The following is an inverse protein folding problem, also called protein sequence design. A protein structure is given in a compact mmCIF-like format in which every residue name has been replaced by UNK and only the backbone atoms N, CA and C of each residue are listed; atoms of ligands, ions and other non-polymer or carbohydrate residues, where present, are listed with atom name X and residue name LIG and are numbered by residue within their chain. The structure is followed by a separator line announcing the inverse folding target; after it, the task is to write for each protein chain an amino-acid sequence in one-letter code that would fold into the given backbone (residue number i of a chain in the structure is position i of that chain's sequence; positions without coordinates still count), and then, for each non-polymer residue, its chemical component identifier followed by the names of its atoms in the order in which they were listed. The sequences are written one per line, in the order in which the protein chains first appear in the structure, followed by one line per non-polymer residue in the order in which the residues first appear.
data_IF_927422893977
#
_entry.id   IF_927422893977
#
_cell.length_a   1.000
_cell.length_b   1.000
_cell.length_c   1.000
_cell.angle_alpha   90.00
_cell.angle_beta   90.00
_cell.angle_gamma   90.00
#
_symmetry.space_group_name_H-M   'P 1'
#
loop_
_entity.id
_entity.type
_entity.pdbx_description
1 polymer ?
#
# COMPACT_ATOMS: atom_id res chain seq x y z
N UNK A 1 15.28 -19.82 2.24
CA UNK A 1 15.83 -18.22 2.17
C UNK A 1 15.28 -17.98 1.07
N UNK A 2 14.56 -17.37 0.36
CA UNK A 2 14.54 -17.47 -1.16
C UNK A 2 15.16 -16.14 -1.85
N UNK A 3 15.88 -16.00 -2.90
CA UNK A 3 16.27 -15.31 -3.73
C UNK A 3 15.64 -14.52 -4.65
N UNK A 4 14.34 -14.44 -4.68
CA UNK A 4 13.29 -14.02 -5.55
C UNK A 4 12.14 -13.53 -5.14
N UNK A 5 11.08 -12.47 -5.72
CA UNK A 5 10.18 -12.19 -5.23
C UNK A 5 8.98 -13.14 -6.50
N UNK A 6 7.66 -12.92 -5.87
CA UNK A 6 6.97 -13.25 -7.10
C UNK A 6 5.75 -12.51 -6.67
N UNK A 7 5.42 -11.78 -7.12
CA UNK A 7 4.01 -11.00 -7.50
C UNK A 7 3.08 -11.38 -8.85
N UNK A 8 1.95 -11.17 -9.02
CA UNK A 8 0.94 -10.84 -10.04
C UNK A 8 0.98 -9.64 -10.47
N UNK A 9 0.73 -9.74 -11.91
CA UNK A 9 0.60 -8.31 -12.44
C UNK A 9 -0.62 -8.27 -13.56
N UNK A 10 -1.86 -7.70 -13.15
CA UNK A 10 -2.79 -8.08 -14.52
C UNK A 10 -3.26 -9.12 -14.43
N UNK A 11 -3.14 -10.41 -13.58
CA UNK A 11 -3.21 -11.57 -13.62
C UNK A 11 -1.97 -12.76 -14.21
N UNK A 12 -1.63 -12.15 -14.62
CA UNK A 12 -0.08 -13.14 -14.68
C UNK A 12 1.16 -13.01 -13.76
N UNK A 13 1.64 -13.92 -13.59
CA UNK A 13 2.53 -14.56 -12.55
C UNK A 13 3.79 -14.15 -13.18
N UNK A 14 4.88 -13.07 -11.82
CA UNK A 14 6.27 -12.55 -12.31
C UNK A 14 6.83 -13.47 -10.89
N UNK A 15 7.82 -13.79 -11.81
CA UNK A 15 9.48 -14.00 -10.59
C UNK A 15 10.29 -13.07 -10.80
N UNK A 16 10.52 -11.96 -10.19
CA UNK A 16 11.67 -11.17 -10.16
C UNK A 16 13.07 -11.41 -9.37
N UNK A 17 14.12 -11.08 -9.38
CA UNK A 17 15.20 -11.17 -8.96
C UNK A 17 16.34 -10.45 -9.50
N UNK A 18 17.78 -10.34 -8.64
CA UNK A 18 18.15 -9.45 -8.91
C UNK A 18 18.55 -7.84 -8.92
N UNK A 19 18.78 -7.36 -9.70
CA UNK A 19 18.86 -5.95 -9.83
C UNK A 19 17.68 -5.56 -10.09
N UNK A 20 16.54 -6.30 -10.71
CA UNK A 20 15.39 -6.38 -10.93
C UNK A 20 14.28 -5.77 -9.85
N UNK A 21 14.70 -6.74 -8.91
CA UNK A 21 13.83 -6.71 -7.34
C UNK A 21 14.57 -5.44 -6.60
N UNK A 22 15.02 -4.09 -6.81
CA UNK A 22 15.69 -2.93 -6.48
C UNK A 22 14.87 -1.80 -7.32
N UNK A 23 14.08 -2.23 -8.42
CA UNK A 23 13.27 -1.19 -9.49
C UNK A 23 12.52 -0.41 -8.61
N UNK A 24 12.02 1.14 -8.53
CA UNK A 24 10.83 1.08 -8.66
C UNK A 24 9.87 0.23 -9.26
N UNK A 25 8.48 -0.04 -8.73
CA UNK A 25 7.18 -0.96 -9.54
C UNK A 25 7.38 -0.21 -11.11
N UNK A 26 7.04 0.83 -10.79
CA UNK A 26 7.01 2.23 -12.27
C UNK A 26 7.91 1.82 -13.51
N UNK A 27 9.44 1.89 -13.10
CA UNK A 27 10.51 1.36 -13.84
C UNK A 27 10.43 -0.23 -14.56
N UNK A 28 9.78 -1.10 -13.57
CA UNK A 28 9.88 -2.40 -13.96
C UNK A 28 8.36 -2.78 -14.97
N UNK A 29 7.18 -2.01 -14.55
CA UNK A 29 6.01 -2.38 -15.45
C UNK A 29 6.45 -1.41 -16.78
N UNK A 30 7.19 -0.22 -16.85
CA UNK A 30 7.56 0.32 -17.95
C UNK A 30 9.04 -0.28 -18.82
N UNK A 31 9.69 -0.58 -18.37
CA UNK A 31 11.02 -0.33 -18.65
C UNK A 31 11.45 -2.25 -18.91
N UNK A 32 10.61 -3.04 -18.17
CA UNK A 32 10.61 -4.07 -18.53
C UNK A 32 9.62 -5.19 -19.19
N UNK A 33 8.34 -4.43 -18.23
CA UNK A 33 6.93 -5.31 -19.08
C UNK A 33 6.22 -4.84 -20.13
N UNK A 34 6.83 -3.37 -20.41
CA UNK A 34 6.17 -2.41 -21.47
C UNK A 34 4.95 -2.08 -21.56
N UNK A 35 4.34 -2.21 -20.07
CA UNK A 35 3.19 -1.52 -19.62
C UNK A 35 2.98 0.50 -19.48
N UNK A 36 3.51 0.94 -20.55
CA UNK A 36 3.36 2.30 -20.50
C UNK A 36 2.12 2.77 -20.15
N UNK A 37 0.77 2.25 -19.91
CA UNK A 37 0.00 3.31 -19.80
C UNK A 37 -0.01 4.02 -18.04
N UNK A 38 0.61 3.61 -16.94
CA UNK A 38 1.35 3.92 -15.93
C UNK A 38 2.26 4.82 -15.98
N UNK A 39 2.03 6.54 -15.99
CA UNK A 39 2.99 7.27 -16.23
C UNK A 39 3.63 7.92 -14.84
N UNK A 40 5.05 8.10 -15.25
CA UNK A 40 5.64 9.39 -14.59
C UNK A 40 6.38 10.12 -14.56
N UNK A 41 5.90 11.31 -14.07
CA UNK A 41 5.73 12.67 -14.15
C UNK A 41 7.04 13.55 -12.54
N UNK A 42 6.60 13.21 -11.65
CA UNK A 42 7.11 13.92 -10.52
C UNK A 42 8.45 13.06 -9.84
N UNK A 43 7.97 11.55 -10.04
CA UNK A 43 8.66 10.83 -9.34
C UNK A 43 9.34 10.79 -7.64
N UNK A 44 8.30 11.60 -7.16
CA UNK A 44 7.85 11.66 -5.39
C UNK A 44 6.76 11.84 -4.98
N UNK A 45 5.41 10.97 -5.43
CA UNK A 45 4.54 10.06 -4.61
C UNK A 45 3.47 11.80 -4.85
N UNK A 46 3.75 12.65 -5.63
CA UNK A 46 3.16 14.07 -5.27
C UNK A 46 1.83 14.30 -6.28
N UNK A 47 1.92 13.56 -7.61
CA UNK A 47 0.92 13.74 -9.03
C UNK A 47 -0.17 12.70 -9.12
N UNK A 48 0.48 11.52 -8.67
CA UNK A 48 -0.86 10.54 -9.03
C UNK A 48 -1.04 9.83 -10.22
N UNK A 49 0.12 10.31 -11.06
CA UNK A 49 0.39 9.90 -12.69
C UNK A 49 0.57 8.41 -13.01
N UNK A 50 1.16 7.96 -11.49
CA UNK A 50 1.59 6.46 -11.74
C UNK A 50 0.92 5.81 -10.84
N UNK A 51 -0.52 5.70 -10.49
CA UNK A 51 -1.06 5.48 -9.62
C UNK A 51 -1.82 4.40 -10.00
N UNK A 52 -1.15 2.98 -9.25
CA UNK A 52 -1.90 1.56 -9.65
C UNK A 52 -2.52 0.64 -8.47
N UNK A 53 -3.35 -0.35 -8.49
CA UNK A 53 -3.53 -0.77 -7.67
C UNK A 53 -2.98 -1.82 -7.23
N UNK A 54 -3.00 -2.27 -5.66
CA UNK A 54 -2.10 -3.13 -4.84
C UNK A 54 -2.96 -4.30 -4.00
N UNK A 55 -3.17 -5.35 -5.13
CA UNK A 55 -3.99 -5.92 -4.03
C UNK A 55 -2.81 -6.87 -2.83
N UNK A 56 -3.83 -7.43 -1.81
CA UNK A 56 -3.23 -8.17 -0.74
C UNK A 56 -4.44 -9.20 -0.50
N UNK A 57 -3.79 -10.03 0.18
CA UNK A 57 -4.40 -11.21 0.43
C UNK A 57 -5.35 -10.35 1.79
N UNK A 58 -6.91 -11.06 2.05
CA UNK A 58 -7.73 -10.53 2.94
C UNK A 58 -8.55 -11.79 3.53
N UNK A 59 -8.31 -11.68 4.77
CA UNK A 59 -9.48 -13.29 5.31
C UNK A 59 -11.04 -11.97 5.46
N UNK A 60 -11.86 -12.23 4.37
CA UNK A 60 -13.00 -11.67 4.23
C UNK A 60 -13.77 -12.90 5.40
N UNK A 61 -14.30 -11.95 6.98
CA UNK A 61 -15.40 -12.58 7.48
C UNK A 61 -16.10 -12.83 6.19
N UNK A 62 -17.25 -13.85 6.13
CA UNK A 62 -17.93 -14.18 4.95
C UNK A 62 -19.14 -13.33 5.94
N UNK A 63 -19.60 -12.52 4.91
CA UNK A 63 -21.10 -11.81 5.17
C UNK A 63 -22.10 -12.61 5.43
N UNK A 64 -22.82 -12.29 6.60
CA UNK A 64 -24.09 -12.99 6.82
C UNK A 64 -24.60 -12.23 5.86
N UNK A 65 -25.10 -12.96 4.69
CA UNK A 65 -25.99 -12.34 3.74
C UNK A 65 -27.54 -12.47 4.14
N UNK A 66 -28.58 -11.59 4.00
CA UNK A 66 -29.75 -11.61 4.86
C UNK A 66 -30.36 -12.46 4.16
N UNK A 67 -30.86 -13.30 5.11
CA UNK A 67 -31.38 -14.34 4.74
C UNK A 67 -32.99 -14.22 4.30
N UNK A 68 -33.28 -14.71 3.10
CA UNK A 68 -34.93 -14.06 2.95
C UNK A 68 -35.68 -15.56 3.91
N UNK A 69 -36.45 -15.47 4.29
CA UNK A 69 -37.44 -16.61 5.13
C UNK A 69 -37.64 -17.60 4.38
N UNK A 70 -37.88 -17.55 3.08
CA UNK A 70 -38.27 -18.59 2.05
C UNK A 70 -37.52 -20.07 1.57
N UNK A 71 -36.25 -20.31 2.20
CA UNK A 71 -35.43 -21.43 1.98
C UNK A 71 -35.02 -22.18 2.76
N UNK A 72 -36.13 -21.98 4.13
CA UNK A 72 -35.34 -22.84 5.49
C UNK A 72 -35.70 -24.59 5.13
N UNK A 73 -34.61 -25.13 3.90
CA UNK A 73 -34.45 -26.69 3.73
C UNK A 73 -33.72 -27.15 4.67
N UNK A 74 -34.08 -27.80 5.98
CA UNK A 74 -32.87 -28.73 6.87
C UNK A 74 -31.79 -28.93 6.58
N UNK A 75 -31.30 -29.29 4.83
CA UNK A 75 -30.45 -29.89 4.00
C UNK A 75 -29.60 -29.12 3.71
N UNK A 76 -30.27 -27.62 3.92
CA UNK A 76 -29.25 -26.20 3.78
C UNK A 76 -28.02 -25.56 4.75
N UNK A 77 -28.32 -26.24 5.92
CA UNK A 77 -27.71 -25.71 7.22
C UNK A 77 -26.36 -26.68 7.35
N UNK A 78 -26.29 -27.81 6.83
CA UNK A 78 -25.21 -28.86 6.62
C UNK A 78 -23.95 -29.02 5.81
N UNK A 79 -24.58 -27.75 4.91
CA UNK A 79 -23.17 -27.08 3.87
C UNK A 79 -22.28 -26.10 4.27
N UNK A 80 -22.94 -24.91 5.47
CA UNK A 80 -22.50 -24.02 5.40
C UNK A 80 -21.27 -23.67 6.71
N UNK A 81 -20.55 -24.42 6.84
CA UNK A 81 -19.29 -24.69 7.74
C UNK A 81 -17.85 -25.13 6.99
N UNK A 82 -17.12 -23.85 6.84
CA UNK A 82 -15.64 -24.11 6.26
C UNK A 82 -15.59 -23.87 5.00
N UNK A 83 -15.58 -22.23 4.36
CA UNK A 83 -15.03 -21.73 3.67
C UNK A 83 -15.05 -19.91 4.24
N UNK A 84 -13.86 -20.20 4.83
CA UNK A 84 -13.24 -18.18 4.71
C UNK A 84 -12.98 -17.99 3.14
N UNK A 85 -14.19 -16.88 2.54
CA UNK A 85 -13.64 -16.82 1.55
C UNK A 85 -12.39 -15.65 1.37
N UNK A 86 -11.34 -16.39 0.46
CA UNK A 86 -10.34 -15.51 0.04
C UNK A 86 -10.71 -14.40 -0.45
N UNK A 87 -10.14 -13.40 0.28
CA UNK A 87 -10.17 -11.90 -0.93
C UNK A 87 -9.02 -11.21 -1.24
N UNK A 88 -8.68 -10.63 -1.94
CA UNK A 88 -7.43 -9.66 -2.29
C UNK A 88 -8.32 -7.82 -1.89
N UNK A 89 -8.23 -7.54 -1.49
CA UNK A 89 -8.04 -5.97 -1.25
C UNK A 89 -7.61 -5.23 -1.62
N UNK A 90 -7.61 -4.33 -2.42
CA UNK A 90 -7.08 -3.26 -3.18
C UNK A 90 -7.15 -2.15 -3.14
N UNK A 91 -5.96 -1.46 -2.90
CA UNK A 91 -5.47 0.06 -2.11
C UNK A 91 -4.87 0.95 -3.21
N UNK A 92 -5.53 1.48 -3.79
CA UNK A 92 -4.34 2.50 -5.24
C UNK A 92 -2.74 3.25 -4.75
N UNK A 93 -2.03 3.06 -5.29
CA UNK A 93 -0.55 3.11 -4.26
C UNK A 93 0.55 3.72 -5.66
N UNK A 94 1.10 4.99 -5.43
CA UNK A 94 2.34 5.42 -6.39
C UNK A 94 3.75 4.99 -6.18
N UNK A 95 3.21 3.81 -7.66
CA UNK A 95 4.33 2.95 -7.77
C UNK A 95 5.88 3.44 -8.73
N UNK A 96 5.78 4.55 -8.70
CA UNK A 96 7.31 5.38 -9.05
C UNK A 96 7.95 5.20 -7.36
N UNK A 97 7.37 5.21 -6.33
CA UNK A 97 8.41 5.39 -4.52
C UNK A 97 8.26 3.75 -3.74
N UNK A 98 7.83 2.93 -4.52
CA UNK A 98 7.44 1.83 -3.84
C UNK A 98 8.75 0.95 -4.97
N UNK A 99 9.76 0.01 -3.77
CA UNK A 99 10.42 -0.55 -4.65
C UNK A 99 9.94 -2.42 -4.56
N UNK A 100 10.35 -2.76 -6.04
CA UNK A 100 9.99 -4.70 -6.19
C UNK A 100 9.62 -5.41 -4.67
N UNK A 101 11.18 -5.29 -3.97
CA UNK A 101 10.79 -5.96 -3.35
C UNK A 101 10.19 -5.70 -2.12
N UNK A 102 8.87 -5.27 -2.05
CA UNK A 102 8.42 -4.67 -0.95
C UNK A 102 6.75 -5.29 -1.23
N UNK A 103 6.80 -5.66 -2.35
CA UNK A 103 5.80 -6.07 -3.36
C UNK A 103 5.46 -7.96 -3.29
N UNK A 104 6.47 -8.92 -3.14
CA UNK A 104 6.58 -10.01 -2.91
C UNK A 104 4.44 -10.49 -2.44
N UNK A 105 4.10 -11.12 -2.89
CA UNK A 105 3.10 -12.03 -2.38
C UNK A 105 1.67 -10.76 -2.56
N UNK A 106 1.85 -10.25 -3.90
CA UNK A 106 1.00 -9.10 -4.05
C UNK A 106 0.21 -9.30 -5.44
N UNK A 107 -0.94 -8.75 -5.91
CA UNK A 107 -1.76 -8.71 -6.99
C UNK A 107 -1.38 -6.88 -7.48
N UNK A 108 -0.99 -6.29 -8.33
CA UNK A 108 -0.99 -5.40 -9.14
C UNK A 108 -1.65 -5.19 -10.40
N UNK A 109 -2.58 -4.42 -10.50
CA UNK A 109 -3.24 -3.86 -11.39
C UNK A 109 -3.04 -2.31 -11.86
N UNK A 110 -3.00 -2.63 -13.13
CA UNK A 110 -2.72 -1.22 -14.21
C UNK A 110 -3.74 -1.23 -14.85
N UNK A 111 -3.50 0.29 -15.62
CA UNK A 111 -4.75 0.84 -16.25
C UNK A 111 -4.77 -0.29 -17.38
N UNK A 112 -3.98 -0.90 -18.02
CA UNK A 112 -4.29 -1.59 -19.00
C UNK A 112 -4.99 -3.26 -18.43
N UNK A 113 -4.78 -3.33 -17.37
CA UNK A 113 -5.40 -4.87 -16.58
C UNK A 113 -6.78 -4.68 -15.82
N UNK A 114 -7.32 -3.24 -16.15
CA UNK A 114 -8.82 -3.23 -15.86
C UNK A 114 -9.63 -3.68 -16.89
N UNK A 115 -8.82 -3.89 -18.02
CA UNK A 115 -10.46 -4.61 -19.13
C UNK A 115 -8.61 -5.13 -20.40
N UNK A 116 -8.50 -6.65 -19.86
CA UNK A 116 -7.77 -7.16 -20.83
C UNK A 116 -7.77 -7.85 -22.20
N UNK A 117 -9.25 -7.37 -22.32
CA UNK A 117 -10.38 -7.95 -23.74
C UNK A 117 -10.12 -6.56 -24.55
N UNK A 118 -9.32 -5.17 -24.30
CA UNK A 118 -9.54 -4.19 -24.91
C UNK A 118 -10.17 -3.10 -24.96
N UNK A 119 -11.73 -4.00 -24.28
CA UNK A 119 -12.87 -3.06 -24.29
C UNK A 119 -12.02 -2.04 -22.75
N UNK A 120 -13.34 -0.63 -23.04
CA UNK A 120 -13.83 0.31 -21.40
C UNK A 120 -14.12 -0.30 -20.33
N UNK A 121 -13.22 0.09 -19.03
CA UNK A 121 -14.41 -0.17 -18.23
C UNK A 121 -14.95 1.32 -17.64
N UNK A 122 -16.25 0.86 -17.04
CA UNK A 122 -17.48 2.62 -17.06
C UNK A 122 -16.19 3.14 -15.96
N UNK A 123 -15.09 3.20 -15.63
CA UNK A 123 -14.24 4.79 -15.78
C UNK A 123 -13.60 4.96 -16.73
N UNK A 124 -12.83 4.27 -17.68
CA UNK A 124 -12.32 4.60 -18.53
C UNK A 124 -13.32 5.49 -19.50
N UNK A 125 -14.63 5.25 -19.94
CA UNK A 125 -15.85 5.31 -20.72
C UNK A 125 -16.15 6.61 -20.28
N UNK A 126 -16.28 6.91 -18.79
CA UNK A 126 -16.86 8.16 -18.27
C UNK A 126 -15.95 9.19 -18.11
N UNK A 127 -14.43 8.81 -18.22
CA UNK A 127 -13.30 10.27 -18.40
C UNK A 127 -13.45 10.60 -19.90
N UNK A 128 -14.15 9.91 -21.07
CA UNK A 128 -14.29 10.43 -22.39
C UNK A 128 -16.02 10.51 -22.23
N UNK A 129 -16.61 10.32 -21.95
CA UNK A 129 -17.96 10.86 -22.30
C UNK A 129 -17.71 12.48 -21.50
N UNK A 130 -17.88 12.38 -19.96
CA UNK A 130 -17.86 13.80 -19.17
C UNK A 130 -16.58 14.60 -19.92
N UNK A 131 -15.58 14.10 -20.91
CA UNK A 131 -14.46 14.88 -21.27
C UNK A 131 -13.07 14.96 -20.05
N UNK A 132 -13.43 14.01 -19.34
CA UNK A 132 -12.14 14.09 -17.96
C UNK A 132 -10.85 14.06 -18.34
N UNK A 133 -10.38 13.95 -19.99
CA UNK A 133 -9.30 14.11 -20.44
C UNK A 133 -8.63 15.06 -21.77
N UNK A 134 -7.71 15.38 -21.31
CA UNK A 134 -7.10 16.82 -22.79
C UNK A 134 -6.11 16.34 -22.85
N UNK A 135 -5.30 16.26 -22.64
CA UNK A 135 -3.60 15.91 -22.93
C UNK A 135 -3.49 14.58 -22.50
N UNK A 136 -4.03 13.70 -21.87
CA UNK A 136 -4.13 12.35 -21.63
C UNK A 136 -3.26 11.87 -20.75
N UNK A 137 -2.17 12.48 -19.84
CA UNK A 137 -0.92 11.75 -19.24
C UNK A 137 -1.49 11.67 -18.08
N UNK A 138 -2.22 12.63 -17.20
CA UNK A 138 -2.61 12.32 -15.75
C UNK A 138 -3.80 11.00 -15.65
N UNK A 139 -5.06 11.33 -16.86
CA UNK A 139 -5.51 10.26 -17.31
C UNK A 139 -5.07 8.83 -16.29
N UNK A 140 -4.53 7.83 -17.23
CA UNK A 140 -4.35 6.48 -16.24
C UNK A 140 -4.28 6.52 -14.53
N UNK A 141 -3.79 7.67 -14.02
CA UNK A 141 -4.00 7.89 -12.97
C UNK A 141 -4.88 8.19 -11.87
N UNK A 142 -6.09 8.85 -12.31
CA UNK A 142 -7.22 9.23 -12.29
C UNK A 142 -8.26 8.08 -12.34
N UNK A 143 -8.23 7.28 -13.05
CA UNK A 143 -8.75 5.94 -14.02
C UNK A 143 -8.64 5.24 -12.56
N UNK A 144 -7.07 4.89 -12.44
CA UNK A 144 -6.94 4.12 -11.06
C UNK A 144 -7.19 4.26 -9.80
N UNK A 145 -7.00 5.93 -9.23
CA UNK A 145 -7.48 5.90 -8.10
C UNK A 145 -9.10 6.25 -8.12
N UNK A 146 -9.77 6.51 -9.23
CA UNK A 146 -11.22 6.13 -9.09
C UNK A 146 -11.83 4.29 -9.21
N UNK A 147 -11.55 3.77 -10.14
CA UNK A 147 -11.05 2.04 -9.87
C UNK A 147 -11.06 1.79 -8.21
N UNK A 148 -9.90 2.46 -8.10
CA UNK A 148 -10.03 1.62 -6.18
C UNK A 148 -11.40 2.69 -5.25
N UNK A 149 -12.00 3.67 -5.63
CA UNK A 149 -12.96 4.08 -4.47
C UNK A 149 -14.28 3.08 -4.86
N UNK A 150 -14.27 2.60 -6.35
CA UNK A 150 -15.47 1.73 -7.03
C UNK A 150 -15.51 0.56 -6.02
N UNK A 151 -13.38 0.22 -5.61
CA UNK A 151 -13.40 -1.37 -5.07
C UNK A 151 -13.82 -1.36 -3.94
N UNK A 152 -14.24 -0.09 -3.12
CA UNK A 152 -14.32 0.22 -1.98
C UNK A 152 -16.06 0.28 -1.74
N UNK A 153 -16.58 1.56 -2.43
CA UNK A 153 -17.75 1.83 -2.67
C UNK A 153 -18.46 1.65 -3.66
N UNK A 154 -19.79 0.88 -3.29
CA UNK A 154 -20.91 1.03 -4.80
C UNK A 154 -21.68 2.11 -5.11
N UNK A 155 -21.53 3.64 -4.62
CA UNK A 155 -21.89 5.10 -4.90
C UNK A 155 -20.28 5.85 -4.57
N UNK A 156 -20.59 6.98 -5.73
CA UNK A 156 -19.73 7.88 -5.57
C UNK A 156 -20.18 9.27 -5.48
N UNK A 157 -20.08 10.20 -4.14
CA UNK A 157 -20.45 10.89 -4.59
C UNK A 157 -19.51 12.51 -4.77
N UNK A 158 -19.43 13.50 -4.50
CA UNK A 158 -18.45 14.59 -4.78
C UNK A 158 -17.53 14.46 -3.53
N UNK A 159 -18.01 14.56 -2.23
CA UNK A 159 -16.77 14.52 -1.29
C UNK A 159 -15.76 13.25 -1.20
N UNK A 160 -16.35 12.30 -1.43
CA UNK A 160 -15.68 10.88 -1.51
C UNK A 160 -14.49 11.18 -2.71
N UNK A 161 -15.02 11.39 -4.05
CA UNK A 161 -14.24 11.51 -4.89
C UNK A 161 -13.09 13.03 -4.81
N UNK A 162 -13.52 13.92 -4.49
CA UNK A 162 -12.87 15.40 -4.15
C UNK A 162 -11.55 14.97 -2.98
N UNK A 163 -11.81 13.98 -2.35
CA UNK A 163 -11.00 13.48 -1.28
C UNK A 163 -10.24 12.40 -1.84
N UNK A 164 -10.09 11.46 -2.20
CA UNK A 164 -10.40 10.24 -3.09
C UNK A 164 -8.72 10.64 -4.33
N UNK A 165 -9.62 11.68 -5.18
CA UNK A 165 -8.56 12.09 -5.55
C UNK A 165 -7.57 13.36 -5.72
N UNK A 166 -7.14 13.40 -4.30
CA UNK A 166 -6.46 14.51 -3.96
C UNK A 166 -4.98 14.14 -4.03
N UNK A 167 -4.60 13.14 -4.39
CA UNK A 167 -3.39 12.80 -4.79
C UNK A 167 -2.72 12.49 -6.72
N UNK A 168 -4.14 13.14 -7.11
CA UNK A 168 -4.05 13.40 -8.70
C UNK A 168 -4.14 14.73 -9.45
N UNK A 169 -2.66 14.83 -10.08
CA UNK A 169 -2.78 16.43 -9.99
C UNK A 169 -3.20 16.61 -11.93
N UNK A 170 -4.13 17.23 -12.47
CA UNK A 170 -4.36 17.84 -13.55
C UNK A 170 -3.83 19.24 -14.29
N UNK A 171 -3.39 19.70 -15.10
CA UNK A 171 -2.97 20.90 -15.42
C UNK A 171 -3.88 21.42 -16.42
N UNK A 172 -4.85 20.58 -17.17
CA UNK A 172 -6.08 20.72 -18.19
C UNK A 172 -7.31 20.84 -17.90
N UNK A 173 -8.00 20.51 -17.66
CA UNK A 173 -8.91 19.63 -17.52
C UNK A 173 -9.73 21.10 -16.52
N UNK A 174 -9.33 21.48 -15.65
CA UNK A 174 -9.52 22.42 -14.40
C UNK A 174 -10.48 21.51 -13.75
N UNK A 175 -10.42 19.93 -13.36
CA UNK A 175 -11.28 18.71 -12.29
C UNK A 175 -12.81 18.91 -12.52
N UNK A 176 -13.31 19.64 -13.03
CA UNK A 176 -15.03 19.72 -12.91
C UNK A 176 -15.20 18.48 -14.08
N UNK A 177 -14.44 18.20 -15.00
CA UNK A 177 -15.14 17.30 -15.82
C UNK A 177 -14.75 15.67 -15.25
N UNK A 178 -13.36 15.73 -14.67
CA UNK A 178 -12.84 14.30 -13.96
C UNK A 178 -14.19 14.18 -12.82
N UNK A 179 -13.85 15.12 -12.00
CA UNK A 179 -15.67 14.68 -11.18
C UNK A 179 -16.93 14.29 -11.69
N UNK A 180 -16.86 14.54 -12.74
CA UNK A 180 -18.31 14.35 -13.40
C UNK A 180 -18.15 13.33 -13.72
N UNK A 181 -17.21 12.61 -14.37
CA UNK A 181 -16.60 11.19 -14.78
C UNK A 181 -16.60 10.32 -13.25
N UNK A 182 -16.32 10.44 -12.40
CA UNK A 182 -16.55 9.81 -11.11
C UNK A 182 -18.04 10.04 -10.86
N UNK A 183 -18.68 11.11 -10.92
CA UNK A 183 -20.40 10.50 -10.26
C UNK A 183 -21.29 9.38 -11.65
N UNK A 184 -20.54 9.66 -13.00
CA UNK A 184 -21.50 9.01 -14.06
C UNK A 184 -21.02 7.87 -14.11
N UNK A 185 -20.54 7.12 -12.93
CA UNK A 185 -19.72 5.59 -13.00
C UNK A 185 -20.78 4.74 -11.99
N UNK A 186 -21.94 5.96 -11.22
CA UNK A 186 -23.15 5.65 -10.13
C UNK A 186 -23.97 5.14 -11.37
N UNK A 187 -24.59 3.56 -10.50
CA UNK A 187 -25.71 2.98 -11.24
C UNK A 187 -24.86 2.04 -13.06
N UNK A 188 -23.87 2.53 -13.41
CA UNK A 188 -23.35 1.72 -14.08
C UNK A 188 -22.57 0.58 -13.86
N UNK A 189 -22.15 -0.90 -14.55
CA UNK A 189 -21.94 -1.83 -14.71
C UNK A 189 -20.60 -1.64 -13.83
N UNK A 190 -20.11 -1.99 -12.92
CA UNK A 190 -18.91 -2.69 -12.54
C UNK A 190 -18.73 -3.86 -11.93
N UNK A 191 -17.18 -4.28 -12.64
CA UNK A 191 -16.92 -4.96 -12.59
C UNK A 191 -15.69 -5.41 -11.55
N UNK A 192 -16.09 -6.21 -10.55
CA UNK A 192 -14.97 -5.77 -9.42
C UNK A 192 -13.73 -6.80 -9.87
N UNK A 193 -12.26 -5.87 -9.35
CA UNK A 193 -11.31 -6.75 -9.39
C UNK A 193 -11.00 -8.40 -9.28
N UNK A 194 -12.00 -8.44 -8.12
CA UNK A 194 -12.26 -10.44 -7.40
C UNK A 194 -12.88 -11.09 -8.74
N UNK A 195 -13.66 -10.42 -9.48
CA UNK A 195 -14.25 -11.61 -10.51
C UNK A 195 -13.80 -11.46 -11.56
N UNK A 196 -12.90 -10.31 -11.96
CA UNK A 196 -11.85 -9.92 -13.03
C UNK A 196 -11.04 -10.82 -13.48
N UNK A 197 -10.31 -11.03 -11.65
CA UNK A 197 -9.47 -12.22 -11.38
C UNK A 197 -9.60 -12.90 -10.08
N UNK A 198 -10.07 -13.71 -10.00
CA UNK A 198 -10.55 -14.55 -9.15
C UNK A 198 -9.54 -14.88 -8.29
N UNK A 199 -9.60 -14.88 -7.25
CA UNK A 199 -8.34 -14.41 -6.04
C UNK A 199 -7.78 -16.07 -5.89
N UNK A 200 -8.36 -17.20 -5.82
CA UNK A 200 -8.08 -18.76 -5.17
C UNK A 200 -6.59 -18.99 -5.65
N UNK A 201 -6.42 -18.75 -6.96
CA UNK A 201 -5.45 -19.75 -7.48
C UNK A 201 -4.36 -18.52 -7.21
N UNK A 202 -4.15 -17.80 -7.05
CA UNK A 202 -3.35 -16.75 -6.93
C UNK A 202 -3.32 -16.40 -5.05
N UNK A 203 -3.72 -16.39 -4.39
CA UNK A 203 -3.92 -16.35 -2.79
C UNK A 203 -3.35 -18.03 -2.30
N UNK A 204 -3.74 -18.72 -2.90
CA UNK A 204 -3.09 -21.02 -2.55
C UNK A 204 -1.62 -20.22 -2.86
N UNK A 205 -1.26 -19.32 -3.85
CA UNK A 205 0.71 -19.59 -3.88
C UNK A 205 0.84 -18.22 -3.17
N UNK A 206 0.67 -17.40 -2.78
CA UNK A 206 1.12 -16.29 -1.63
C UNK A 206 0.86 -16.74 -0.46
N UNK A 207 -0.01 -17.73 -0.22
CA UNK A 207 -0.14 -17.87 1.08
C UNK A 207 1.53 -19.35 1.35
N UNK A 208 1.31 -20.10 0.28
CA UNK A 208 2.61 -21.06 0.53
C UNK A 208 4.05 -20.56 0.24
N UNK A 209 4.15 -19.20 0.05
CA UNK A 209 5.37 -18.57 -0.09
C UNK A 209 5.84 -17.36 1.25
N UNK A 210 4.76 -16.89 1.13
CA UNK A 210 4.68 -15.99 2.33
C UNK A 210 5.12 -16.33 3.90
N UNK A 211 5.41 -17.60 4.62
CA UNK A 211 6.19 -18.36 5.08
C UNK A 211 7.66 -17.86 5.21
N UNK A 212 8.02 -18.10 3.87
CA UNK A 212 9.76 -17.69 3.67
C UNK A 212 10.62 -16.34 3.40
N UNK A 213 11.22 -16.02 4.26
CA UNK A 213 11.88 -15.27 4.31
C UNK A 213 12.67 -15.58 2.88
N UNK A 214 12.88 -13.35 2.41
CA UNK A 214 13.83 -13.23 1.47
C UNK A 214 15.22 -12.50 1.36
N UNK A 215 16.01 -12.68 0.78
CA UNK A 215 17.17 -12.20 0.91
C UNK A 215 17.82 -12.03 -0.45
N UNK A 216 17.82 -10.61 -1.08
CA UNK A 216 17.93 -10.35 -2.39
C UNK A 216 19.50 -9.72 -2.71
N UNK A 217 20.06 -10.05 -3.62
CA UNK A 217 21.52 -9.70 -3.66
C UNK A 217 21.53 -9.24 -4.93
N UNK A 218 22.20 -8.04 -4.99
CA UNK A 218 22.28 -6.97 -6.28
C UNK A 218 24.01 -6.60 -6.55
N UNK A 219 24.63 -5.95 -7.40
CA UNK A 219 25.75 -5.31 -7.76
C UNK A 219 25.34 -3.88 -8.69
N UNK A 220 25.70 -2.62 -7.77
CA UNK A 220 25.57 -1.77 -8.44
C UNK A 220 26.82 -0.75 -8.54
N UNK A 221 27.10 -0.79 -10.13
CA UNK A 221 28.81 -0.13 -10.43
C UNK A 221 29.73 -0.72 -9.34
N UNK A 222 30.04 -1.84 -9.35
CA UNK A 222 31.04 -2.85 -8.40
C UNK A 222 30.51 -2.40 -7.02
N UNK A 223 29.33 -2.08 -6.31
CA UNK A 223 28.92 -1.80 -5.24
C UNK A 223 27.81 -2.69 -5.04
N UNK A 224 28.30 -4.29 -3.48
CA UNK A 224 26.97 -5.29 -3.37
C UNK A 224 25.91 -4.38 -2.95
N UNK A 225 24.86 -4.59 -3.00
CA UNK A 225 23.51 -4.60 -2.30
C UNK A 225 22.70 -5.58 -2.16
N UNK A 226 21.93 -5.39 -0.75
CA UNK A 226 21.51 -6.34 -0.10
C UNK A 226 19.63 -5.92 0.33
N UNK A 227 18.96 -6.63 0.15
CA UNK A 227 17.73 -6.39 0.67
C UNK A 227 17.38 -7.45 1.48
N UNK A 228 17.11 -7.69 2.30
CA UNK A 228 16.63 -8.30 2.98
C UNK A 228 14.57 -8.24 3.73
N UNK A 229 13.87 -9.13 3.21
CA UNK A 229 12.36 -9.11 3.82
C UNK A 229 12.04 -10.54 5.14
N UNK A 230 12.64 -10.45 5.93
CA UNK A 230 12.37 -11.53 7.16
C UNK A 230 10.99 -11.45 7.37
N UNK A 231 10.54 -12.84 7.96
CA UNK A 231 9.14 -12.90 8.20
C UNK A 231 8.76 -12.73 9.99
N UNK A 232 9.83 -12.91 10.23
CA UNK A 232 9.99 -12.76 12.14
C UNK A 232 10.77 -11.08 11.86
N UNK A 233 10.08 -10.85 13.50
CA UNK A 233 10.58 -9.26 14.06
C UNK A 233 12.28 -9.51 14.60
N UNK A 234 12.29 -11.08 15.08
CA UNK A 234 13.75 -12.05 15.35
C UNK A 234 14.57 -11.25 14.32
N UNK A 235 14.39 -12.31 13.33
CA UNK A 235 15.36 -11.79 11.77
C UNK A 235 15.36 -10.59 11.37
N UNK A 236 14.64 -9.67 11.44
CA UNK A 236 15.24 -8.36 11.33
C UNK A 236 15.73 -7.55 12.18
N UNK A 237 15.44 -8.07 13.39
CA UNK A 237 16.53 -7.33 14.64
C UNK A 237 18.29 -7.98 14.01
N UNK A 238 18.09 -9.59 13.96
CA UNK A 238 19.70 -9.88 13.60
C UNK A 238 19.84 -9.35 12.33
N UNK A 239 19.19 -9.37 11.39
CA UNK A 239 19.88 -8.09 10.21
C UNK A 239 20.42 -6.88 10.80
N UNK A 240 19.70 -6.19 11.77
CA UNK A 240 20.36 -4.97 11.80
C UNK A 240 21.33 -5.04 12.51
N UNK A 241 22.03 -5.96 13.84
CA UNK A 241 22.53 -6.53 14.18
C UNK A 241 24.41 -6.97 13.66
N UNK A 242 23.74 -7.32 12.57
CA UNK A 242 24.75 -7.69 11.86
C UNK A 242 25.47 -6.08 10.58
N UNK A 243 24.38 -5.62 10.09
CA UNK A 243 23.96 -4.35 9.36
C UNK A 243 23.83 -3.37 9.60
N UNK A 244 24.35 -2.92 11.04
CA UNK A 244 24.13 -1.12 11.97
C UNK A 244 23.54 -0.26 10.87
N UNK A 245 23.78 0.02 9.46
CA UNK A 245 23.56 1.12 9.51
C UNK A 245 22.31 0.55 7.83
N UNK A 246 22.25 -0.41 7.88
CA UNK A 246 20.77 -0.77 6.81
C UNK A 246 19.83 -0.01 7.12
N UNK A 247 19.28 0.29 6.08
CA UNK A 247 17.97 1.57 5.87
C UNK A 247 16.52 0.72 5.98
N UNK A 248 15.68 0.89 6.95
CA UNK A 248 14.58 0.01 6.99
C UNK A 248 13.47 0.49 6.43
N UNK A 249 12.80 0.14 5.64
CA UNK A 249 12.12 0.57 4.87
C UNK A 249 10.78 -0.59 4.87
N UNK A 250 9.72 0.37 4.95
CA UNK A 250 8.09 0.19 4.76
C UNK A 250 7.33 0.55 3.98
N UNK A 251 6.60 1.46 3.80
CA UNK A 251 5.70 2.66 3.32
C UNK A 251 6.72 3.10 2.10
N UNK A 252 8.18 3.29 2.08
CA UNK A 252 8.94 3.67 1.45
C UNK A 252 8.69 5.28 0.57
N UNK A 253 7.75 6.01 1.31
CA UNK A 253 7.25 7.69 0.81
C UNK A 253 8.14 8.43 1.07
N UNK A 254 9.57 8.26 2.05
CA UNK A 254 10.81 9.18 2.00
C UNK A 254 11.60 8.48 1.31
N UNK A 255 12.12 7.38 1.50
CA UNK A 255 13.60 6.79 0.80
C UNK A 255 13.50 6.28 -0.45
N UNK A 256 12.00 6.12 -1.15
CA UNK A 256 12.12 6.03 -2.27
C UNK A 256 12.11 7.24 -3.10
N UNK A 257 11.82 8.30 -2.48
CA UNK A 257 11.80 9.82 -2.76
C UNK A 257 13.13 10.14 -3.24
N UNK A 258 13.93 9.87 -2.40
CA UNK A 258 15.62 9.72 -1.93
C UNK A 258 16.37 9.07 -2.77
N UNK A 259 15.94 8.11 -3.22
CA UNK A 259 16.60 7.13 -4.09
C UNK A 259 16.23 7.52 -5.45
N UNK A 260 15.12 8.38 -6.03
CA UNK A 260 14.57 8.91 -7.33
C UNK A 260 15.73 9.77 -7.32
N UNK A 261 15.71 10.61 -6.49
CA UNK A 261 16.28 12.02 -6.98
C UNK A 261 17.95 12.07 -6.55
N UNK A 262 18.77 11.16 -6.00
CA UNK A 262 20.06 10.41 -5.59
C UNK A 262 20.30 9.64 -6.37
N UNK A 263 19.68 8.99 -7.42
CA UNK A 263 20.22 7.95 -8.19
C UNK A 263 20.84 6.98 -7.22
N UNK A 264 20.86 6.69 -6.16
CA UNK A 264 21.12 6.02 -5.34
C UNK A 264 20.56 5.66 -4.19
N UNK A 265 20.35 3.97 -4.03
CA UNK A 265 19.90 3.04 -3.47
C UNK A 265 21.13 2.20 -2.38
N UNK A 266 20.57 2.77 -1.16
CA UNK A 266 21.47 2.09 -0.07
C UNK A 266 22.07 0.95 -0.23
N UNK A 267 23.16 0.29 0.38
CA UNK A 267 24.14 -0.90 0.39
C UNK A 267 22.72 -2.02 0.67
N UNK A 268 22.45 -1.60 2.13
CA UNK A 268 21.52 -2.59 2.71
C UNK A 268 20.22 -1.95 3.15
N UNK A 269 18.97 -3.15 2.79
CA UNK A 269 17.46 -2.70 3.12
C UNK A 269 17.24 -3.73 3.33
N UNK A 270 16.16 -3.21 4.94
CA UNK A 270 15.57 -4.42 5.54
C UNK A 270 14.31 -3.90 5.33
N UNK A 271 13.76 -4.63 4.49
CA UNK A 271 11.61 -4.83 4.24
C UNK A 271 11.18 -5.26 5.31
N UNK A 272 10.03 -4.65 6.15
CA UNK A 272 9.55 -4.70 7.37
C UNK A 272 7.85 -5.37 6.68
N UNK A 273 7.98 -5.40 5.21
CA UNK A 273 6.55 -5.65 4.89
C UNK A 273 6.15 -7.50 5.16
N UNK A 274 7.05 -8.16 5.43
CA UNK A 274 6.58 -9.26 5.51
C UNK A 274 6.67 -9.97 7.05
N UNK A 275 6.72 -9.12 8.26
CA UNK A 275 6.65 -9.26 9.39
C UNK A 275 5.24 -9.34 10.19
N UNK A 276 4.79 -10.42 10.59
CA UNK A 276 3.12 -10.26 10.77
C UNK A 276 3.19 -9.46 12.16
N UNK A 277 1.89 -8.43 12.16
CA UNK A 277 1.19 -7.99 13.47
C UNK A 277 2.10 -6.79 13.71
N UNK A 278 2.84 -6.03 12.80
CA UNK A 278 3.57 -4.85 12.40
C UNK A 278 2.51 -3.59 12.09
N UNK A 279 1.23 -4.24 11.62
CA UNK A 279 0.72 -3.49 10.99
C UNK A 279 -0.86 -3.22 11.75
N UNK A 280 -1.09 -3.97 12.70
CA UNK A 280 -1.90 -3.87 13.51
C UNK A 280 -2.32 -2.69 14.56
N UNK A 281 -3.65 -2.54 14.91
CA UNK A 281 -3.95 -1.13 15.53
C UNK A 281 -4.99 -1.75 15.93
N UNK A 282 -5.23 -0.76 17.50
CA UNK A 282 -6.04 -1.70 18.26
C UNK A 282 -6.28 -1.00 19.51
N UNK A 283 -7.78 -0.82 19.93
CA UNK A 283 -7.57 0.40 20.84
C UNK A 283 -7.98 -1.02 22.54
N UNK A 284 -6.95 -0.51 23.44
CA UNK A 284 -7.10 -1.47 24.64
C UNK A 284 -6.98 -0.44 25.79
N UNK A 285 -8.16 -0.76 26.98
CA UNK A 285 -8.14 -0.12 27.97
C UNK A 285 -8.02 1.59 27.91
N UNK A 286 -8.68 2.19 26.86
CA UNK A 286 -8.64 3.48 26.35
C UNK A 286 -7.12 4.02 25.60
N UNK A 287 -6.50 2.82 25.28
CA UNK A 287 -5.54 3.06 24.78
C UNK A 287 -5.21 2.81 23.25
N UNK A 288 -4.76 3.17 22.09
CA UNK A 288 -4.44 3.10 20.85
C UNK A 288 -3.18 2.51 20.70
N UNK A 289 -3.06 1.45 20.52
CA UNK A 289 -2.00 0.79 20.22
C UNK A 289 -1.34 0.22 18.82
N UNK A 290 -0.85 0.66 18.16
CA UNK A 290 -0.44 0.96 16.61
C UNK A 290 0.90 0.15 16.25
N UNK A 291 0.95 -1.15 15.55
CA UNK A 291 2.54 -1.22 15.18
C UNK A 291 3.08 -0.24 14.26
N UNK A 292 4.44 -0.40 14.34
CA UNK A 292 5.54 0.52 13.53
C UNK A 292 5.14 0.58 11.96
N UNK A 293 3.98 -0.31 11.27
CA UNK A 293 3.85 -0.88 10.22
C UNK A 293 2.81 0.04 9.81
N UNK A 294 1.98 0.30 11.10
CA UNK A 294 0.35 0.90 10.74
C UNK A 294 0.84 1.93 9.67
N UNK A 295 -0.66 1.51 9.04
CA UNK A 295 -0.58 2.67 7.69
C UNK A 295 -1.55 4.09 8.32
N UNK A 296 -1.02 5.23 7.38
CA UNK A 296 -2.17 6.21 7.76
C UNK A 296 -3.61 5.82 7.78
N UNK A 297 -3.90 5.14 6.28
CA UNK A 297 -5.40 4.43 6.29
C UNK A 297 -6.07 4.08 7.25
N UNK A 298 -5.00 2.87 8.07
CA UNK A 298 -5.53 2.12 9.13
C UNK A 298 -5.87 2.80 10.48
N UNK A 299 -5.05 3.82 10.81
CA UNK A 299 -5.00 4.93 11.64
C UNK A 299 -5.99 5.60 11.95
N UNK A 300 -6.40 6.56 10.27
CA UNK A 300 -7.20 7.40 10.61
C UNK A 300 -8.65 6.31 10.75
N UNK A 301 -8.78 5.24 10.16
CA UNK A 301 -10.05 4.39 10.38
C UNK A 301 -9.93 4.26 11.68
N UNK A 302 -9.11 3.72 12.60
CA UNK A 302 -9.23 3.65 14.34
C UNK A 302 -9.59 5.06 14.61
N UNK A 303 -9.06 6.05 14.34
CA UNK A 303 -8.84 6.68 15.21
C UNK A 303 -10.31 8.07 14.87
N UNK A 304 -11.15 7.30 13.97
CA UNK A 304 -12.42 8.29 13.77
C UNK A 304 -13.90 7.72 14.50
N UNK A 305 -13.29 6.45 15.53
CA UNK A 305 -14.28 6.73 16.77
C UNK A 305 -13.65 6.64 17.90
N UNK A 306 -12.74 7.00 17.73
CA UNK A 306 -11.68 6.97 19.29
C UNK A 306 -10.87 8.41 19.62
N UNK A 307 -10.52 8.97 18.58
CA UNK A 307 -9.91 10.23 18.67
C UNK A 307 -10.38 11.08 17.19
N UNK A 308 -11.19 12.17 18.08
CA UNK A 308 -11.57 12.79 16.43
C UNK A 308 -10.55 13.97 16.09
N UNK A 309 -10.08 14.48 17.03
CA UNK A 309 -8.91 15.71 16.90
C UNK A 309 -7.73 15.15 15.77
N UNK A 310 -7.11 13.70 16.49
CA UNK A 310 -6.00 13.25 15.51
C UNK A 310 -6.77 12.44 13.91
N UNK A 311 -8.24 12.33 13.73
CA UNK A 311 -8.34 12.25 12.96
C UNK A 311 -8.25 13.68 11.93
N UNK A 312 -9.05 14.41 12.19
CA UNK A 312 -8.84 16.05 11.42
C UNK A 312 -7.55 16.29 11.31
N UNK A 313 -6.25 15.89 12.01
CA UNK A 313 -4.96 16.13 11.35
C UNK A 313 -4.76 14.94 10.20
N UNK A 314 -5.07 13.81 10.57
CA UNK A 314 -5.24 12.69 9.53
C UNK A 314 -5.24 12.86 8.38
N UNK A 315 -6.40 13.10 8.24
CA UNK A 315 -7.31 13.15 6.95
C UNK A 315 -7.00 14.31 6.19
N UNK A 316 -6.24 15.12 6.57
CA UNK A 316 -5.28 16.46 5.49
C UNK A 316 -3.66 15.89 5.48
N UNK A 317 -3.72 14.57 5.89
CA UNK A 317 -1.92 13.71 6.06
C UNK A 317 -1.54 13.20 4.30
N UNK A 318 -1.21 13.89 3.65
CA UNK A 318 -0.86 13.26 2.77
C UNK A 318 -2.28 13.46 1.69
N UNK A 319 -1.79 12.43 0.34
CA UNK A 319 -2.63 11.63 -0.71
C UNK A 319 -3.12 10.60 0.26
N UNK A 320 -4.35 10.27 -0.60
CA UNK A 320 -4.79 8.47 -0.22
C UNK A 320 -3.72 7.63 -0.47
N UNK A 321 -3.06 7.62 -1.58
CA UNK A 321 -2.25 6.71 -2.08
C UNK A 321 -0.87 7.02 -0.92
N UNK A 322 -0.45 7.86 -1.01
CA UNK A 322 0.84 7.59 0.04
C UNK A 322 0.35 7.07 1.78
N UNK A 323 -0.96 7.59 1.93
CA UNK A 323 -1.59 7.45 3.44
C UNK A 323 -1.59 5.66 3.29
N UNK A 324 -1.92 4.93 2.37
CA UNK A 324 -2.07 3.61 2.02
C UNK A 324 -0.83 2.63 2.63
N UNK A 325 0.27 3.20 1.92
CA UNK A 325 1.37 2.80 2.38
C UNK A 325 2.11 3.08 3.39
N UNK A 326 2.46 4.64 3.42
CA UNK A 326 3.22 5.29 4.57
C UNK A 326 2.86 5.09 6.10
N UNK A 327 3.89 5.20 6.83
CA UNK A 327 3.30 4.20 8.04
C UNK A 327 3.79 5.37 9.34
N UNK A 328 3.13 5.06 10.57
CA UNK A 328 3.40 5.60 11.46
C UNK A 328 4.80 5.57 12.46
N UNK A 329 5.07 4.27 12.38
CA UNK A 329 6.93 4.50 12.82
C UNK A 329 7.56 4.76 11.76
N UNK A 330 7.48 4.99 10.40
CA UNK A 330 8.33 5.35 9.03
C UNK A 330 8.57 7.11 9.46
N UNK A 331 7.24 7.34 9.63
CA UNK A 331 7.43 9.15 9.80
C UNK A 331 7.61 9.66 10.85
N UNK A 332 7.81 8.50 12.26
CA UNK A 332 8.76 8.66 13.54
C UNK A 332 9.50 8.44 13.49
N UNK A 333 10.52 7.37 12.73
CA UNK A 333 11.98 7.20 12.54
C UNK A 333 12.28 8.45 11.42
N UNK A 334 11.71 9.05 10.52
CA UNK A 334 11.87 10.06 9.93
C UNK A 334 12.50 11.28 10.31
N UNK A 335 11.98 11.37 11.32
CA UNK A 335 11.91 13.18 12.11
C UNK A 335 12.00 14.12 11.49
N UNK A 336 11.06 14.28 10.31
CA UNK A 336 10.74 15.56 9.73
C UNK A 336 10.40 16.71 10.68
N UNK A 337 11.42 17.94 10.96
CA UNK A 337 10.47 18.90 11.35
C UNK A 337 9.11 19.23 11.22
N UNK A 338 8.89 19.00 10.19
CA UNK A 338 7.16 19.44 9.62
C UNK A 338 6.53 17.77 9.29
N UNK A 339 6.74 16.92 10.23
CA UNK A 339 6.07 16.03 10.35
C UNK A 339 4.26 16.09 11.27
N UNK A 340 3.06 16.22 10.39
CA UNK A 340 2.30 16.77 11.26
C UNK A 340 1.66 15.84 11.91
N UNK A 341 2.01 14.52 12.46
CA UNK A 341 1.54 13.94 13.51
C UNK A 341 2.31 13.90 14.71
N UNK A 342 3.82 13.93 14.58
CA UNK A 342 4.92 14.45 15.45
C UNK A 342 3.94 15.34 16.83
N UNK A 343 3.40 16.65 16.69
CA UNK A 343 2.85 17.59 17.69
C UNK A 343 1.87 17.09 18.47
N UNK A 344 0.91 16.29 17.83
CA UNK A 344 -0.36 15.58 18.68
C UNK A 344 0.56 14.60 19.08
N UNK A 345 1.48 13.51 19.05
CA UNK A 345 2.29 12.18 19.90
C UNK A 345 2.90 13.43 20.84
N UNK A 346 3.70 14.08 21.30
CA UNK A 346 4.17 14.75 22.17
C UNK A 346 2.83 15.05 22.62
N UNK A 347 2.37 15.83 22.60
CA UNK A 347 0.94 16.23 23.64
C UNK A 347 0.75 14.86 24.41
N UNK A 348 0.29 14.21 23.29
CA UNK A 348 -0.87 12.89 24.01
C UNK A 348 0.94 11.96 24.45
N UNK A 349 1.42 12.28 24.96
CA UNK A 349 2.87 11.85 25.35
C UNK A 349 3.15 10.34 25.28
N UNK A 350 3.05 10.19 23.74
CA UNK A 350 3.21 8.74 23.39
C UNK A 350 4.16 8.12 23.57
N UNK A 351 4.06 6.58 23.99
CA UNK A 351 4.89 5.69 24.62
C UNK A 351 5.51 5.03 23.31
N UNK A 352 7.15 4.92 22.91
CA UNK A 352 7.35 4.13 21.77
C UNK A 352 7.92 2.55 22.48
N UNK A 353 7.73 1.47 22.28
CA UNK A 353 8.61 0.39 22.00
C UNK A 353 9.60 -0.02 21.13
N UNK A 354 10.89 0.20 21.79
CA UNK A 354 11.90 0.15 20.72
C UNK A 354 12.22 -1.36 21.23
N UNK A 355 13.37 -2.36 20.38
CA UNK A 355 13.46 -3.51 20.16
C UNK A 355 14.82 -3.82 19.95
N UNK A 356 15.60 -4.44 20.72
CA UNK A 356 16.59 -4.83 20.17
C UNK A 356 17.41 -6.21 19.73
N UNK A 357 18.08 -6.73 18.84
CA UNK A 357 18.41 -8.19 18.62
C UNK A 357 18.97 -8.96 20.44
N UNK A 358 18.60 -10.56 19.88
CA UNK A 358 19.14 -11.57 21.06
C UNK A 358 20.57 -11.53 21.42
N UNK A 359 21.19 -11.48 19.97
CA UNK A 359 22.68 -11.63 20.27
C UNK A 359 23.20 -10.48 20.88
N UNK A 360 22.34 -9.16 20.77
CA UNK A 360 23.49 -7.80 21.54
C UNK A 360 22.46 -7.81 22.90
N UNK A 361 21.53 -8.75 23.35
CA UNK A 361 20.81 -8.85 24.72
C UNK A 361 19.29 -8.56 24.42
N UNK A 362 18.55 -9.49 24.10
CA UNK A 362 17.33 -9.10 23.85
C UNK A 362 16.95 -8.40 24.95
N UNK A 363 16.40 -6.83 24.50
CA UNK A 363 15.62 -6.26 25.55
C UNK A 363 14.50 -5.80 24.58
N UNK A 364 13.51 -4.81 25.32
CA UNK A 364 12.72 -4.22 24.77
C UNK A 364 12.79 -3.27 25.68
N UNK A 365 12.50 -1.74 25.57
CA UNK A 365 12.14 -0.35 26.38
C UNK A 365 11.38 0.00 25.82
N UNK A 366 10.92 1.26 26.75
CA UNK A 366 9.61 1.74 26.32
C UNK A 366 10.20 3.27 26.48
N UNK A 367 9.86 4.49 25.56
CA UNK A 367 10.37 5.87 25.75
C UNK A 367 9.39 6.79 25.56
N UNK A 368 9.32 7.78 26.39
CA UNK A 368 8.38 8.37 25.62
C UNK A 368 8.58 9.24 24.79
N UNK A 369 7.60 9.94 24.01
CA UNK A 369 8.22 10.94 22.06
C UNK A 369 9.55 11.84 22.72
N UNK A 370 8.78 12.21 23.85
CA UNK A 370 9.06 13.81 24.67
C UNK A 370 11.03 13.73 24.83
N UNK A 371 11.24 12.09 24.87
CA UNK A 371 12.43 12.51 25.26
C UNK A 371 13.44 11.06 24.44
N UNK A 372 12.88 11.06 22.81
CA UNK A 372 13.11 10.02 21.84
C UNK A 372 13.99 10.84 20.86
N UNK A 373 13.95 12.26 20.67
CA UNK A 373 14.32 12.54 19.47
C UNK A 373 16.13 13.41 20.45
N UNK A 374 17.12 13.12 20.04
CA UNK A 374 18.72 13.89 19.92
C UNK A 374 18.68 15.24 19.50
N UNK A 375 18.12 15.20 17.95
CA UNK A 375 18.28 16.74 17.47
C UNK A 375 17.56 16.59 15.73
N UNK A 376 17.88 17.47 15.50
CA UNK A 376 17.64 17.53 13.68
C UNK A 376 17.80 16.11 12.69
N UNK A 377 16.74 15.36 12.96
CA UNK A 377 16.68 14.53 11.82
C UNK A 377 17.51 13.05 13.39
N UNK A 378 17.44 12.86 14.55
CA UNK A 378 18.04 12.23 15.02
C UNK A 378 17.24 11.69 16.15
#
# INVERSE_FOLDING_TARGET
MRDHLVLCINGARHTVRGRDAFLSLSDFLRLRLGLIGTKIVCSEGDCGACTVLVGRPTKRKAESGKLNEADASPNAYAFRIQHSVFSISYLPVDSCIQFLFQLDCTHVVTVEGLRPDGQLNSVQQAMIDCHGSQCGFCTPGFVMAMTGLREELDELDAECLRTGLTGNLCRCTGYTPIIESGLQCNGAEHERLNDLYPPMPMVADFERLRAEPITLNAEWFGEPHIAACPTTLAGALDFLAEHPTATIVAGATDIGVRVNKSGRIPPALLDLNRIPDLDDVRLENNTLIAGARASWTSLLTACGLALPEFTSILSTFGAPQIRHVGTLGGNIANASPIADSLPFLYVMEATLTLARSASAGRSTREVNINDFYLGYKK
#
